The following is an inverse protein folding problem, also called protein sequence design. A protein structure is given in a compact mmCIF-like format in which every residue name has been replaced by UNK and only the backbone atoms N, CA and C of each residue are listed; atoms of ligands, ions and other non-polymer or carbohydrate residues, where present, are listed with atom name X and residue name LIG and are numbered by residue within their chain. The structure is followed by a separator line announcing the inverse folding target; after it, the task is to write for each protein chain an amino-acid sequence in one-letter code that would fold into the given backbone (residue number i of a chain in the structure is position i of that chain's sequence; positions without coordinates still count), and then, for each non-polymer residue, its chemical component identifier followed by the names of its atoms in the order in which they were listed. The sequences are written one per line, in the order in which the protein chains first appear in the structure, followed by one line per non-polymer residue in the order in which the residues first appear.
data_IF_426194333545
#
_entry.id   IF_426194333545
#
_cell.length_a   1.000
_cell.length_b   1.000
_cell.length_c   1.000
_cell.angle_alpha   90.00
_cell.angle_beta   90.00
_cell.angle_gamma   90.00
#
_symmetry.space_group_name_H-M   'P 1'
#
loop_
_entity.id
_entity.type
_entity.pdbx_description
1 polymer ?
#
# COMPACT_ATOMS: atom_id res chain seq x y z
N UNK A 1 13.88 51.15 -46.98
CA UNK A 1 12.97 49.93 -47.15
C UNK A 1 13.92 48.72 -46.18
N UNK A 2 15.19 48.08 -46.63
CA UNK A 2 15.47 47.57 -45.59
C UNK A 2 16.33 47.86 -44.69
N UNK A 3 16.53 48.98 -44.17
CA UNK A 3 16.71 49.00 -42.69
C UNK A 3 15.31 48.84 -41.57
N UNK A 4 14.34 49.52 -42.06
CA UNK A 4 12.93 49.12 -41.50
C UNK A 4 12.66 47.78 -41.02
N UNK A 5 13.00 46.78 -41.84
CA UNK A 5 13.17 45.64 -41.75
C UNK A 5 13.70 44.87 -40.77
N UNK A 6 15.08 45.60 -40.71
CA UNK A 6 15.92 45.16 -39.83
C UNK A 6 15.90 45.62 -37.87
N UNK A 7 15.32 46.78 -38.21
CA UNK A 7 14.89 47.95 -36.76
C UNK A 7 13.34 46.79 -36.46
N UNK A 8 12.65 45.72 -37.33
CA UNK A 8 11.63 45.21 -36.81
C UNK A 8 12.00 44.11 -36.31
N UNK A 9 13.21 43.42 -36.98
CA UNK A 9 13.48 41.89 -36.63
C UNK A 9 13.72 42.11 -35.50
N UNK A 10 15.17 43.22 -35.00
CA UNK A 10 16.00 43.44 -33.82
C UNK A 10 14.96 43.48 -32.77
N UNK A 11 14.11 43.92 -32.96
CA UNK A 11 13.02 44.66 -32.10
C UNK A 11 12.24 43.62 -31.80
N UNK A 12 11.67 42.97 -32.55
CA UNK A 12 10.90 41.56 -31.83
C UNK A 12 11.95 40.04 -31.11
N UNK A 13 13.21 40.06 -31.62
CA UNK A 13 14.27 39.29 -30.63
C UNK A 13 14.49 39.40 -29.69
N UNK A 14 14.58 41.40 -29.70
CA UNK A 14 14.62 41.70 -28.61
C UNK A 14 13.79 41.42 -27.03
N UNK A 15 12.07 41.76 -27.80
CA UNK A 15 11.42 41.58 -26.85
C UNK A 15 11.03 39.80 -26.42
N UNK A 16 11.46 39.40 -27.47
CA UNK A 16 11.17 37.63 -26.78
C UNK A 16 12.67 37.27 -25.97
N UNK A 17 13.52 38.39 -26.51
CA UNK A 17 15.05 37.83 -25.33
C UNK A 17 14.53 38.49 -23.91
N UNK A 18 13.73 39.66 -23.20
CA UNK A 18 13.38 40.16 -22.43
C UNK A 18 12.11 39.05 -22.06
N UNK A 19 11.29 38.15 -22.38
CA UNK A 19 10.38 37.89 -21.67
C UNK A 19 10.58 36.62 -21.48
N UNK A 20 11.89 35.92 -22.20
CA UNK A 20 12.78 34.83 -21.81
C UNK A 20 13.53 34.89 -20.59
N UNK A 21 14.44 36.26 -20.73
CA UNK A 21 14.48 36.94 -19.03
C UNK A 21 14.19 36.45 -17.96
N UNK A 22 13.12 37.13 -18.49
CA UNK A 22 11.70 37.27 -17.16
C UNK A 22 11.58 36.01 -16.83
N UNK A 23 11.43 34.92 -17.35
CA UNK A 23 11.30 33.52 -17.50
C UNK A 23 11.30 32.85 -15.94
N UNK A 24 10.61 32.24 -15.29
CA UNK A 24 11.50 31.66 -13.47
C UNK A 24 10.51 30.15 -13.70
N UNK A 25 11.11 29.28 -13.27
CA UNK A 25 11.12 27.73 -12.77
C UNK A 25 10.39 28.05 -11.12
N UNK A 26 8.81 27.86 -11.32
CA UNK A 26 8.21 28.10 -10.00
C UNK A 26 7.36 26.68 -9.88
N UNK A 27 6.98 25.99 -10.87
CA UNK A 27 6.43 24.73 -10.75
C UNK A 27 7.10 23.50 -11.66
N UNK A 28 6.29 22.47 -11.68
CA UNK A 28 6.35 21.35 -12.85
C UNK A 28 5.98 22.08 -14.00
N UNK A 29 4.72 22.53 -14.23
CA UNK A 29 4.48 23.03 -15.70
C UNK A 29 5.28 23.69 -16.04
N UNK A 30 5.88 25.30 -15.60
CA UNK A 30 7.12 25.97 -15.81
C UNK A 30 8.30 25.35 -15.94
N UNK A 31 8.55 24.01 -15.39
CA UNK A 31 10.21 23.26 -15.45
C UNK A 31 9.93 22.81 -16.70
N UNK A 32 8.61 21.98 -17.32
CA UNK A 32 8.59 21.50 -18.84
C UNK A 32 8.52 22.61 -19.55
N UNK A 33 7.82 23.48 -19.50
CA UNK A 33 7.62 25.03 -20.62
C UNK A 33 9.41 25.13 -21.03
N UNK A 34 10.49 25.09 -20.17
CA UNK A 34 11.79 25.37 -20.50
C UNK A 34 12.22 25.67 -21.77
N UNK A 35 12.26 24.11 -22.35
CA UNK A 35 13.14 23.81 -23.40
C UNK A 35 12.23 24.91 -24.76
N UNK A 36 10.72 24.56 -25.01
CA UNK A 36 10.06 25.34 -26.03
C UNK A 36 10.08 27.02 -25.55
N UNK A 37 10.19 27.70 -24.50
CA UNK A 37 10.32 28.80 -24.16
C UNK A 37 12.01 29.28 -24.69
N UNK A 38 12.95 28.28 -24.75
CA UNK A 38 14.35 28.77 -25.15
C UNK A 38 14.36 28.39 -26.79
N UNK A 39 13.86 27.15 -27.34
CA UNK A 39 13.31 27.38 -28.57
C UNK A 39 12.78 28.35 -29.28
N UNK A 40 11.93 29.05 -28.74
CA UNK A 40 10.95 30.22 -29.38
C UNK A 40 11.66 31.11 -29.21
N UNK A 41 12.69 31.39 -28.28
CA UNK A 41 14.01 32.71 -27.72
C UNK A 41 14.95 32.42 -29.22
N UNK A 42 15.35 31.57 -29.37
CA UNK A 42 16.35 31.08 -30.36
C UNK A 42 15.87 31.55 -32.07
N UNK A 43 14.45 31.21 -31.62
CA UNK A 43 14.01 31.11 -33.48
C UNK A 43 13.75 32.74 -33.91
N UNK A 44 13.41 33.49 -32.90
CA UNK A 44 12.96 35.05 -32.58
C UNK A 44 14.60 35.38 -33.15
N UNK A 45 15.73 35.54 -32.38
CA UNK A 45 17.01 35.49 -32.65
C UNK A 45 17.40 34.91 -34.21
N UNK A 46 17.11 34.03 -34.62
CA UNK A 46 17.63 33.47 -35.81
C UNK A 46 17.05 34.28 -36.73
N UNK A 47 16.13 35.09 -36.75
CA UNK A 47 15.43 36.10 -37.80
C UNK A 47 16.03 37.10 -37.97
N UNK A 48 17.13 37.76 -36.99
CA UNK A 48 17.84 38.85 -36.71
C UNK A 48 19.21 38.73 -37.85
N UNK A 49 18.99 39.46 -38.69
CA UNK A 49 20.38 39.44 -40.00
C UNK A 49 21.70 40.06 -39.48
N UNK A 50 21.83 41.41 -38.45
CA UNK A 50 22.96 41.70 -37.98
C UNK A 50 23.55 40.54 -36.86
N UNK A 51 24.94 39.87 -37.90
CA UNK A 51 25.32 38.99 -37.11
C UNK A 51 25.88 39.62 -35.13
N UNK A 52 25.74 41.20 -35.56
CA UNK A 52 26.17 41.48 -33.62
C UNK A 52 25.53 41.26 -32.72
N UNK A 53 24.21 42.07 -33.12
CA UNK A 53 23.04 42.08 -32.74
C UNK A 53 22.52 40.55 -32.30
N UNK A 54 22.50 39.68 -33.27
CA UNK A 54 22.51 38.26 -33.24
C UNK A 54 23.46 37.90 -31.75
N UNK A 55 24.62 38.20 -32.22
CA UNK A 55 25.54 37.25 -30.58
C UNK A 55 25.37 37.61 -29.75
N UNK A 56 24.81 39.03 -29.04
CA UNK A 56 24.84 39.64 -28.37
C UNK A 56 23.47 39.40 -27.49
N UNK A 57 22.34 39.01 -28.37
CA UNK A 57 21.04 38.33 -27.79
C UNK A 57 21.53 36.79 -27.12
N UNK A 58 21.97 35.79 -28.08
CA UNK A 58 22.20 34.64 -27.46
C UNK A 58 23.20 34.44 -26.33
N UNK A 59 23.97 35.63 -25.93
CA UNK A 59 25.24 35.15 -24.71
C UNK A 59 24.25 35.83 -23.75
N UNK A 60 22.72 36.83 -24.05
CA UNK A 60 22.21 37.04 -22.43
C UNK A 60 21.20 35.74 -22.68
N UNK A 61 20.56 34.77 -23.40
CA UNK A 61 19.53 33.76 -23.22
C UNK A 61 20.59 32.41 -22.65
N UNK A 62 21.93 32.47 -23.12
CA UNK A 62 22.52 31.30 -22.73
C UNK A 62 22.86 31.56 -21.51
N UNK A 63 23.04 32.71 -20.66
CA UNK A 63 23.34 32.75 -19.26
C UNK A 63 22.33 32.05 -18.16
N UNK A 64 21.51 32.71 -19.21
CA UNK A 64 20.02 32.65 -17.99
C UNK A 64 19.77 31.33 -18.42
N UNK A 65 19.52 30.77 -19.62
CA UNK A 65 19.15 29.68 -19.90
C UNK A 65 19.89 28.11 -18.82
N UNK A 66 21.16 28.74 -19.23
CA UNK A 66 21.98 27.84 -17.66
C UNK A 66 21.92 28.05 -16.28
N UNK A 67 21.41 29.12 -15.95
CA UNK A 67 21.12 29.12 -14.59
C UNK A 67 19.54 28.16 -14.32
N UNK A 68 18.60 28.28 -15.33
CA UNK A 68 17.38 27.59 -15.27
C UNK A 68 17.68 26.21 -15.79
N UNK A 69 18.57 25.81 -16.40
CA UNK A 69 18.42 24.36 -16.24
C UNK A 69 19.48 23.66 -14.99
N UNK A 70 19.64 24.33 -14.32
CA UNK A 70 20.16 23.85 -12.98
C UNK A 70 18.77 23.78 -11.70
N UNK A 71 17.74 24.82 -12.22
CA UNK A 71 16.84 25.39 -11.56
C UNK A 71 15.78 24.11 -11.94
N UNK A 72 15.45 23.71 -12.89
CA UNK A 72 14.59 22.50 -13.64
C UNK A 72 15.46 21.15 -12.94
N UNK A 73 16.81 20.86 -12.26
CA UNK A 73 16.97 19.72 -12.31
C UNK A 73 17.16 19.79 -10.83
N UNK A 74 16.76 20.31 -9.93
CA UNK A 74 16.60 20.74 -8.74
C UNK A 74 15.83 20.12 -8.46
N UNK A 75 14.81 21.17 -9.39
CA UNK A 75 13.14 20.56 -9.32
C UNK A 75 12.86 19.18 -9.72
N UNK A 76 13.30 18.22 -10.66
CA UNK A 76 12.88 17.00 -11.19
C UNK A 76 13.36 16.47 -9.68
N UNK A 77 14.91 16.19 -9.31
CA UNK A 77 15.46 15.24 -8.01
C UNK A 77 14.38 15.76 -6.89
N UNK A 78 13.97 16.86 -6.61
CA UNK A 78 12.84 16.62 -5.62
C UNK A 78 11.79 15.75 -6.01
N UNK A 79 11.08 16.06 -6.86
CA UNK A 79 10.07 15.30 -7.33
C UNK A 79 9.98 14.01 -7.33
N UNK A 80 11.03 13.19 -7.95
CA UNK A 80 11.60 11.75 -8.08
C UNK A 80 11.83 11.62 -6.81
N UNK A 81 12.04 12.14 -5.68
CA UNK A 81 12.47 12.00 -4.16
C UNK A 81 11.02 12.30 -3.17
N UNK A 82 9.93 12.65 -3.70
CA UNK A 82 8.77 13.05 -3.23
C UNK A 82 8.03 11.37 -3.96
N UNK A 83 8.12 11.59 -4.97
CA UNK A 83 7.09 10.39 -5.67
C UNK A 83 7.81 8.74 -5.02
N UNK A 84 9.06 8.92 -4.68
CA UNK A 84 9.82 7.91 -4.44
C UNK A 84 9.29 7.57 -2.31
N UNK A 85 8.90 8.54 -1.89
CA UNK A 85 8.70 8.65 -0.35
C UNK A 85 6.98 8.39 -0.65
N UNK A 86 6.49 9.08 -1.42
CA UNK A 86 5.03 8.56 -1.86
C UNK A 86 4.40 7.37 -1.64
N UNK A 87 5.52 6.36 -2.17
CA UNK A 87 5.15 5.33 -3.01
C UNK A 87 5.83 3.98 -1.99
N UNK A 88 6.87 4.58 -0.94
CA UNK A 88 7.23 3.76 0.02
C UNK A 88 6.45 3.69 1.22
N UNK A 89 5.67 4.91 1.57
CA UNK A 89 4.42 5.22 2.50
C UNK A 89 3.31 4.49 2.32
N UNK A 90 3.43 4.31 1.06
CA UNK A 90 2.13 3.31 0.28
C UNK A 90 2.44 1.72 0.52
N UNK A 91 3.25 1.15 0.62
CA UNK A 91 3.78 0.27 0.39
C UNK A 91 3.87 -0.18 1.99
N UNK A 92 4.29 0.59 2.67
CA UNK A 92 4.27 0.42 4.58
C UNK A 92 2.64 0.16 4.77
N UNK A 93 2.27 1.18 4.05
CA UNK A 93 0.82 1.03 4.97
C UNK A 93 -0.46 0.07 4.47
N UNK A 94 0.23 -0.52 3.19
CA UNK A 94 -0.33 -1.98 2.56
C UNK A 94 -0.18 -2.86 3.24
N UNK A 95 1.56 -3.22 3.26
CA UNK A 95 1.92 -4.82 4.29
C UNK A 95 1.53 -4.17 5.56
N UNK A 96 1.00 -2.99 6.64
CA UNK A 96 0.45 -2.87 7.55
C UNK A 96 -0.73 -3.94 7.73
N UNK A 97 -1.42 -2.99 6.83
CA UNK A 97 -2.98 -3.37 6.76
C UNK A 97 -3.67 -5.09 6.60
N UNK A 98 -2.64 -5.71 5.25
CA UNK A 98 -2.47 -6.85 5.24
C UNK A 98 -2.07 -8.01 6.54
N UNK A 99 -0.97 -7.40 7.62
CA UNK A 99 -0.73 -7.89 8.92
C UNK A 99 -2.14 -7.88 9.80
N UNK A 100 -2.47 -6.55 9.50
CA UNK A 100 -3.82 -6.70 10.88
C UNK A 100 -4.91 -7.49 9.92
N UNK A 101 -5.37 -7.56 8.47
CA UNK A 101 -5.68 -8.84 8.23
C UNK A 101 -6.04 -10.14 8.25
N UNK A 102 -4.55 -10.39 8.47
CA UNK A 102 -4.40 -11.88 8.93
C UNK A 102 -4.26 -12.10 10.39
N UNK A 103 -4.13 -11.45 11.29
CA UNK A 103 -4.19 -11.59 12.38
C UNK A 103 -5.69 -11.20 13.09
N UNK A 104 -6.63 -10.82 12.14
CA UNK A 104 -8.13 -11.10 12.59
C UNK A 104 -8.40 -11.84 12.07
N UNK A 105 -7.84 -12.60 11.26
CA UNK A 105 -8.46 -13.95 10.62
C UNK A 105 -8.20 -15.23 11.45
N UNK A 106 -6.66 -15.28 11.49
CA UNK A 106 -6.33 -15.91 12.92
C UNK A 106 -7.54 -15.90 14.15
N UNK A 107 -7.42 -15.24 14.60
CA UNK A 107 -8.35 -14.79 15.94
C UNK A 107 -9.44 -15.32 15.36
N UNK A 108 -10.23 -15.05 14.66
CA UNK A 108 -11.54 -15.24 14.32
C UNK A 108 -11.13 -16.86 14.21
N UNK A 109 -10.70 -17.50 13.51
CA UNK A 109 -10.51 -18.74 13.15
C UNK A 109 -10.26 -19.99 14.70
N UNK A 110 -9.25 -19.35 15.49
CA UNK A 110 -9.18 -19.84 16.79
C UNK A 110 -10.77 -19.45 17.79
N UNK A 111 -11.12 -18.36 17.56
CA UNK A 111 -12.47 -17.98 18.44
C UNK A 111 -13.70 -19.86 17.86
N UNK A 112 -13.82 -19.34 16.15
CA UNK A 112 -14.60 -20.71 15.77
C UNK A 112 -14.29 -21.89 16.32
N UNK A 113 -12.93 -22.31 16.31
CA UNK A 113 -12.37 -23.49 16.74
C UNK A 113 -12.86 -23.98 17.74
N UNK A 114 -12.55 -23.05 19.16
CA UNK A 114 -13.12 -23.25 20.34
C UNK A 114 -14.22 -23.31 20.81
N UNK A 115 -15.48 -22.01 20.11
CA UNK A 115 -16.55 -22.88 19.65
C UNK A 115 -17.69 -24.16 19.84
N UNK A 116 -16.52 -24.45 18.74
CA UNK A 116 -17.06 -25.78 18.09
C UNK A 116 -16.49 -26.91 19.02
N UNK A 117 -15.32 -27.02 19.25
CA UNK A 117 -14.72 -27.80 20.67
C UNK A 117 -16.42 -28.07 22.15
N UNK A 118 -16.42 -26.09 22.58
CA UNK A 118 -17.64 -26.11 23.48
C UNK A 118 -18.87 -26.80 23.14
N UNK A 119 -19.36 -26.53 22.16
CA UNK A 119 -20.79 -26.96 21.45
C UNK A 119 -20.50 -28.87 21.34
N UNK A 120 -19.31 -29.57 20.97
CA UNK A 120 -19.58 -30.97 21.19
C UNK A 120 -19.45 -31.01 22.44
N UNK A 121 -18.56 -30.50 23.81
CA UNK A 121 -18.39 -30.54 24.96
C UNK A 121 -20.09 -30.44 25.31
N UNK A 122 -21.02 -29.46 25.42
CA UNK A 122 -21.92 -29.41 25.33
C UNK A 122 -23.16 -30.17 25.30
N UNK A 123 -23.02 -30.77 24.09
CA UNK A 123 -23.76 -32.11 23.38
C UNK A 123 -23.49 -33.16 24.40
N UNK A 124 -21.91 -33.81 24.51
CA UNK A 124 -21.89 -34.97 25.50
C UNK A 124 -22.34 -34.83 26.73
N UNK A 125 -22.22 -33.28 27.69
CA UNK A 125 -22.85 -33.20 28.84
C UNK A 125 -24.64 -33.27 29.12
N UNK A 126 -25.04 -33.62 27.70
CA UNK A 126 -26.73 -33.51 27.82
C UNK A 126 -27.11 -34.89 27.66
N UNK A 127 -26.49 -35.56 27.10
CA UNK A 127 -26.56 -37.49 26.85
C UNK A 127 -27.15 -37.98 28.01
N UNK A 128 -28.14 -38.66 27.66
CA UNK A 128 -28.06 -39.99 29.32
C UNK A 128 -27.97 -40.85 28.70
N UNK A 129 -27.51 -41.38 27.74
CA UNK A 129 -27.29 -42.46 27.42
C UNK A 129 -25.88 -42.49 26.23
N UNK A 130 -25.36 -43.79 26.92
CA UNK A 130 -23.94 -43.68 25.08
C UNK A 130 -24.09 -45.18 25.24
N UNK A 131 -24.10 -44.95 23.25
CA UNK A 131 -24.58 -45.25 22.24
C UNK A 131 -23.20 -44.39 21.13
N UNK A 132 -24.03 -44.97 20.22
CA UNK A 132 -22.87 -44.88 18.16
C UNK A 132 -22.93 -43.45 18.48
N UNK A 133 -24.86 -42.20 18.60
CA UNK A 133 -24.43 -40.85 18.66
C UNK A 133 -23.07 -40.34 19.29
N UNK A 134 -22.83 -41.36 20.84
CA UNK A 134 -22.06 -40.74 21.54
C UNK A 134 -20.28 -40.87 21.22
N UNK A 135 -20.40 -41.86 20.71
CA UNK A 135 -19.30 -42.17 20.51
C UNK A 135 -18.68 -41.09 19.00
N UNK A 136 -19.99 -41.10 17.77
CA UNK A 136 -19.39 -40.23 16.69
C UNK A 136 -19.26 -38.56 16.95
N UNK A 137 -20.16 -37.70 18.12
CA UNK A 137 -19.93 -37.18 18.84
C UNK A 137 -18.30 -36.99 19.80
N UNK A 138 -18.11 -37.85 20.31
CA UNK A 138 -16.82 -37.78 20.97
C UNK A 138 -15.23 -37.88 19.99
N UNK A 139 -15.60 -38.61 18.70
CA UNK A 139 -14.75 -39.00 17.39
C UNK A 139 -14.43 -36.93 17.02
N UNK A 140 -15.95 -36.56 16.98
CA UNK A 140 -15.58 -34.95 16.33
C UNK A 140 -15.41 -34.03 17.25
N UNK A 141 -15.24 -34.11 18.37
CA UNK A 141 -14.65 -33.80 19.85
C UNK A 141 -12.99 -33.61 19.63
N UNK A 142 -13.00 -34.79 19.39
CA UNK A 142 -10.83 -34.73 19.79
C UNK A 142 -10.49 -34.69 18.21
N UNK A 143 -11.36 -34.60 16.88
CA UNK A 143 -10.62 -34.03 15.92
C UNK A 143 -10.41 -32.74 15.94
N UNK A 144 -11.72 -32.17 16.44
CA UNK A 144 -11.75 -30.27 17.11
C UNK A 144 -10.64 -30.05 17.77
N UNK A 145 -10.57 -30.83 19.03
CA UNK A 145 -8.82 -30.26 19.65
C UNK A 145 -7.72 -30.07 19.31
N UNK A 146 -7.88 -31.23 18.43
CA UNK A 146 -6.88 -30.78 17.97
C UNK A 146 -5.99 -29.49 16.60
N UNK A 147 -7.09 -29.34 16.24
CA UNK A 147 -7.05 -27.84 15.82
C UNK A 147 -6.82 -26.92 16.89
N UNK A 148 -7.06 -26.90 17.86
CA UNK A 148 -6.79 -25.96 18.87
C UNK A 148 -5.46 -26.32 20.24
N UNK A 149 -4.33 -27.11 19.21
CA UNK A 149 -3.10 -28.00 20.30
C UNK A 149 -2.34 -26.68 20.20
N UNK A 150 -1.87 -25.32 19.99
CA UNK A 150 -0.87 -24.93 19.74
C UNK A 150 -2.19 -23.08 20.34
N UNK A 151 -3.02 -23.59 20.94
CA UNK A 151 -4.14 -22.54 21.63
C UNK A 151 -3.77 -22.16 22.64
N UNK A 152 -3.33 -21.10 23.92
CA UNK A 152 -3.47 -20.56 25.03
C UNK A 152 -4.17 -21.78 26.08
N UNK A 153 -5.44 -21.52 25.62
CA UNK A 153 -6.85 -22.46 26.32
C UNK A 153 -6.63 -24.03 25.98
N UNK A 154 -6.10 -24.19 25.27
CA UNK A 154 -6.04 -25.98 24.86
C UNK A 154 -5.92 -26.57 26.51
N UNK A 155 -5.51 -26.50 27.25
CA UNK A 155 -5.18 -27.46 28.43
C UNK A 155 -6.42 -27.67 29.23
N UNK A 156 -7.54 -26.00 28.93
CA UNK A 156 -8.58 -26.06 30.22
C UNK A 156 -9.56 -27.05 28.89
N UNK A 157 -9.64 -26.26 27.68
CA UNK A 157 -10.74 -27.54 26.48
C UNK A 157 -10.46 -29.02 26.60
N UNK A 158 -9.10 -29.23 27.05
CA UNK A 158 -9.18 -30.73 26.80
C UNK A 158 -9.46 -30.83 28.36
N UNK A 159 -9.17 -30.45 29.27
CA UNK A 159 -9.72 -31.05 30.56
C UNK A 159 -10.63 -31.31 30.66
N UNK A 160 -11.70 -30.31 29.96
CA UNK A 160 -13.22 -30.30 29.89
C UNK A 160 -13.52 -31.30 29.37
N UNK A 161 -12.94 -31.74 27.88
CA UNK A 161 -13.42 -32.36 27.06
C UNK A 161 -13.66 -33.88 27.64
N UNK A 162 -12.23 -34.45 28.47
CA UNK A 162 -11.92 -35.54 29.37
C UNK A 162 -13.30 -35.48 30.18
N UNK A 163 -13.50 -35.10 30.58
CA UNK A 163 -14.45 -34.92 31.80
C UNK A 163 -15.69 -35.14 31.19
N UNK A 164 -16.01 -34.25 30.17
CA UNK A 164 -17.49 -34.74 29.27
C UNK A 164 -17.48 -36.07 28.69
N UNK A 165 -15.99 -36.68 28.42
CA UNK A 165 -16.27 -38.06 27.66
C UNK A 165 -16.33 -39.27 28.61
N UNK A 166 -15.61 -39.04 29.47
CA UNK A 166 -15.41 -39.88 30.59
C UNK A 166 -17.19 -39.86 31.68
N UNK A 167 -17.59 -38.66 31.86
CA UNK A 167 -19.18 -38.84 32.17
C UNK A 167 -19.64 -39.55 31.20
N UNK A 168 -19.86 -39.42 29.91
CA UNK A 168 -20.41 -39.98 29.13
C UNK A 168 -20.54 -41.76 29.23
N UNK A 169 -19.05 -41.99 29.27
CA UNK A 169 -18.69 -43.19 29.20
C UNK A 169 -19.44 -44.41 30.14
N UNK A 170 -19.13 -43.30 31.59
CA UNK A 170 -19.82 -44.03 33.07
C UNK A 170 -21.79 -43.92 33.28
N UNK A 171 -21.99 -43.88 31.68
CA UNK A 171 -23.97 -44.05 31.87
C UNK A 171 -23.88 -45.17 31.82
N UNK A 172 -23.47 -46.33 31.10
CA UNK A 172 -23.36 -47.75 30.89
C UNK A 172 -23.03 -48.21 31.78
N UNK A 173 -21.57 -47.73 32.65
CA UNK A 173 -21.55 -49.13 33.79
C UNK A 173 -22.84 -49.13 34.96
N UNK A 174 -23.85 -48.04 35.35
CA UNK A 174 -24.72 -48.36 36.12
C UNK A 174 -25.71 -49.25 35.90
N UNK A 175 -26.36 -49.79 34.82
CA UNK A 175 -27.29 -50.09 33.89
C UNK A 175 -27.14 -51.70 34.20
N UNK A 176 -25.71 -51.88 34.54
CA UNK A 176 -25.32 -53.55 34.73
C UNK A 176 -25.56 -53.75 36.37
N UNK A 177 -25.72 -53.22 37.09
CA UNK A 177 -25.95 -53.56 38.48
C UNK A 177 -27.09 -54.02 39.26
N UNK A 178 -28.62 -54.00 38.48
CA UNK A 178 -29.54 -53.96 39.05
C UNK A 178 -30.74 -55.21 38.57
N UNK A 179 -29.94 -55.88 37.46
CA UNK A 179 -30.86 -57.67 37.31
C UNK A 179 -29.64 -58.63 38.19
N UNK A 180 -29.53 -58.46 39.45
CA UNK A 180 -29.61 -59.95 40.26
C UNK A 180 -29.77 -59.58 41.61
N UNK A 181 -31.14 -59.74 41.25
CA UNK A 181 -31.86 -60.63 42.68
C UNK A 181 -33.67 -61.04 42.74
#
# INVERSE_FOLDING_TARGET
MLENILKEQIKKAEKAVEDFEAFTITDGESAYLLDDKYQNVCTAIEKVDDSTQKAKFRQRIENHYDDLLEEQKKWKDAMETYVTQKEQQRIAENEKAEKEAVQKRQVYEQQQNIKLVESYISRLDVMDTYDDTAEDIITKLQEALKKCEDYDTYDELNQKAEQAIERVRNLNSDTTTTESN
#
